data_IF_469447725211
#
_entry.id   IF_469447725211
#
_cell.length_a   1.000
_cell.length_b   1.000
_cell.length_c   1.000
_cell.angle_alpha   90.00
_cell.angle_beta   90.00
_cell.angle_gamma   90.00
#
_symmetry.space_group_name_H-M   'P 1'
#
loop_
_entity.id
_entity.type
_entity.pdbx_description
1 polymer ?
#
# COMPACT_ATOMS: atom_id res chain seq x y z
N UNK A 1 1.66 -20.61 -4.49
CA UNK A 1 3.02 -20.43 -4.10
C UNK A 1 3.65 -22.14 -3.39
N UNK A 2 4.23 -22.82 -4.32
CA UNK A 2 4.85 -23.66 -3.79
C UNK A 2 5.39 -23.69 -2.07
N UNK A 3 5.78 -24.70 -1.64
CA UNK A 3 6.43 -24.78 -0.40
C UNK A 3 7.56 -24.97 -0.03
N UNK A 4 8.45 -25.11 -1.42
CA UNK A 4 9.61 -25.24 -1.12
C UNK A 4 10.35 -23.63 -1.39
N UNK A 5 9.78 -22.78 -2.49
CA UNK A 5 9.82 -21.61 -2.51
C UNK A 5 9.21 -20.59 -1.29
N UNK A 6 8.53 -20.79 -0.71
CA UNK A 6 8.53 -20.48 0.51
C UNK A 6 9.50 -20.18 1.71
N UNK A 7 10.02 -21.56 2.01
CA UNK A 7 10.99 -22.07 2.54
C UNK A 7 12.29 -21.28 2.60
N UNK A 8 12.15 -21.30 1.39
CA UNK A 8 14.03 -20.59 0.56
C UNK A 8 13.81 -19.30 0.65
N UNK A 9 12.56 -18.42 0.74
CA UNK A 9 12.67 -16.97 0.82
C UNK A 9 12.35 -16.66 2.22
N UNK A 10 11.91 -17.65 3.20
CA UNK A 10 11.81 -17.43 4.69
C UNK A 10 13.45 -17.64 4.91
N UNK A 11 14.49 -18.30 4.49
CA UNK A 11 15.66 -18.88 4.94
C UNK A 11 16.24 -17.37 4.46
N UNK A 12 16.04 -16.94 3.38
CA UNK A 12 17.07 -15.86 2.87
C UNK A 12 16.79 -14.30 3.34
N UNK A 13 15.61 -14.28 3.74
CA UNK A 13 14.73 -13.24 4.97
C UNK A 13 15.59 -13.56 6.01
N UNK A 14 15.82 -14.47 6.59
CA UNK A 14 16.16 -14.45 8.07
C UNK A 14 18.08 -14.45 7.64
N UNK A 15 18.83 -14.58 6.72
CA UNK A 15 20.03 -14.30 6.51
C UNK A 15 20.22 -12.82 6.50
N UNK A 16 19.32 -12.70 5.82
CA UNK A 16 19.35 -10.56 5.61
C UNK A 16 19.22 -10.13 7.06
N UNK A 17 18.02 -10.80 7.92
CA UNK A 17 17.89 -10.22 9.03
C UNK A 17 19.42 -10.54 10.20
N UNK A 18 20.37 -11.59 9.63
CA UNK A 18 21.04 -11.88 10.77
C UNK A 18 22.37 -11.00 10.05
N UNK A 19 22.61 -11.28 8.72
CA UNK A 19 23.87 -10.56 8.21
C UNK A 19 24.00 -9.25 8.37
N UNK A 20 23.46 -8.44 8.13
CA UNK A 20 23.06 -7.13 7.78
C UNK A 20 22.54 -5.89 9.35
N UNK A 21 21.65 -7.25 9.78
CA UNK A 21 21.14 -5.84 11.06
C UNK A 21 21.46 -7.08 12.74
N UNK A 22 22.34 -7.76 12.71
CA UNK A 22 22.47 -8.59 13.76
C UNK A 22 21.36 -8.93 14.35
N UNK A 23 20.41 -9.49 13.84
CA UNK A 23 18.89 -9.50 14.21
C UNK A 23 18.13 -8.85 15.02
N UNK A 24 18.48 -7.68 14.64
CA UNK A 24 17.87 -5.91 15.15
C UNK A 24 17.31 -5.86 14.15
N UNK A 25 16.25 -6.55 13.61
CA UNK A 25 15.89 -5.58 11.96
C UNK A 25 14.98 -4.36 12.63
N UNK A 26 14.26 -4.10 13.56
CA UNK A 26 13.84 -3.17 14.24
C UNK A 26 14.30 -2.17 14.04
N UNK A 27 15.64 -1.71 14.02
CA UNK A 27 16.69 -0.69 13.54
C UNK A 27 16.51 -0.20 12.37
N UNK A 28 15.93 -0.94 11.06
CA UNK A 28 15.53 -0.76 10.21
C UNK A 28 14.36 0.65 10.37
N UNK A 29 13.62 0.46 11.44
CA UNK A 29 12.22 1.19 11.13
C UNK A 29 12.83 3.17 11.96
N UNK A 30 13.97 2.90 12.63
CA UNK A 30 14.44 3.88 12.76
C UNK A 30 15.37 5.08 12.45
N UNK A 31 15.20 4.32 11.18
CA UNK A 31 16.01 5.30 9.85
C UNK A 31 15.05 6.20 9.66
N UNK A 32 16.00 7.48 8.60
CA UNK A 32 15.14 8.67 8.06
C UNK A 32 14.25 7.51 7.02
N UNK A 33 13.01 8.12 6.59
CA UNK A 33 12.12 7.47 5.87
C UNK A 33 12.75 7.23 4.62
N UNK A 34 13.38 7.51 3.63
CA UNK A 34 14.41 7.12 2.45
C UNK A 34 15.36 5.90 3.02
N UNK A 35 15.47 6.18 4.05
CA UNK A 35 16.50 4.91 4.36
C UNK A 35 15.70 3.45 4.59
N UNK A 36 14.77 3.89 5.68
CA UNK A 36 14.42 3.03 5.91
C UNK A 36 12.72 1.91 4.87
N UNK A 37 12.74 2.88 4.10
CA UNK A 37 11.93 2.04 2.91
C UNK A 37 13.11 1.24 1.95
N UNK A 38 14.23 1.92 1.89
CA UNK A 38 15.10 1.07 0.98
C UNK A 38 15.29 0.26 1.63
N UNK A 39 15.85 0.08 3.04
CA UNK A 39 16.14 -1.16 3.91
C UNK A 39 15.30 -2.16 3.50
N UNK A 40 14.16 -2.24 4.40
CA UNK A 40 12.68 -2.86 3.99
C UNK A 40 12.52 -3.38 2.73
N UNK A 41 13.17 -2.87 1.62
CA UNK A 41 12.63 -3.41 0.48
C UNK A 41 14.17 -4.65 0.26
N UNK A 42 15.26 -4.75 1.01
CA UNK A 42 16.10 -5.52 0.65
C UNK A 42 15.43 -6.61 0.78
N UNK A 43 14.45 -6.97 1.60
CA UNK A 43 13.88 -8.77 1.68
C UNK A 43 13.33 -8.69 0.69
N UNK A 44 13.20 -9.98 0.53
CA UNK A 44 12.41 -10.37 -0.79
C UNK A 44 11.13 -10.24 -0.96
N UNK A 45 10.47 -10.17 -1.59
CA UNK A 45 8.79 -10.05 -1.47
C UNK A 45 8.52 -8.40 -0.99
N UNK A 46 9.36 -7.52 -0.69
CA UNK A 46 8.94 -6.13 0.10
C UNK A 46 9.79 -5.55 -0.86
N UNK A 47 7.66 -4.86 -1.41
CA UNK A 47 8.46 -3.76 -2.34
C UNK A 47 8.06 -2.41 -1.62
N UNK A 48 7.79 -0.97 -2.25
CA UNK A 48 7.63 -0.12 -1.93
C UNK A 48 6.64 0.00 -0.75
N UNK A 49 5.12 -0.31 -1.74
CA UNK A 49 4.12 -0.33 -1.08
C UNK A 49 3.61 -1.41 0.47
N UNK A 50 4.61 -2.42 0.09
CA UNK A 50 4.99 -3.65 1.45
C UNK A 50 5.87 -2.42 2.92
N UNK A 51 6.80 -1.81 2.13
CA UNK A 51 7.63 -1.12 3.24
C UNK A 51 7.05 0.30 3.76
N UNK A 52 6.35 0.75 2.80
CA UNK A 52 5.03 1.80 3.71
C UNK A 52 4.09 0.91 4.35
N UNK A 53 3.50 -0.24 4.17
CA UNK A 53 2.66 -0.22 5.45
C UNK A 53 3.10 -0.89 7.06
N UNK A 54 4.68 -1.57 6.27
CA UNK A 54 5.21 -2.13 7.59
C UNK A 54 5.46 -0.87 8.51
N UNK A 55 6.24 0.27 7.88
CA UNK A 55 6.28 1.20 8.42
C UNK A 55 4.76 2.25 9.43
N UNK A 56 3.92 2.14 8.36
CA UNK A 56 2.73 2.89 9.22
C UNK A 56 2.08 1.73 10.57
N UNK A 57 1.67 0.63 10.18
CA UNK A 57 1.34 -0.32 11.27
C UNK A 57 2.47 -0.77 12.59
N UNK A 58 3.68 -0.82 12.20
CA UNK A 58 4.78 -0.43 13.31
C UNK A 58 4.70 1.12 13.92
N UNK A 59 3.94 2.01 13.81
CA UNK A 59 3.88 3.15 13.62
C UNK A 59 5.31 3.88 13.31
N UNK A 60 6.13 3.72 13.05
CA UNK A 60 7.46 4.08 12.82
C UNK A 60 7.01 5.54 11.57
N UNK A 61 6.72 5.55 10.70
CA UNK A 61 6.29 6.78 10.08
C UNK A 61 4.96 6.91 9.25
N UNK A 62 4.07 7.90 10.10
CA UNK A 62 2.68 8.37 8.78
C UNK A 62 2.69 8.29 7.58
N UNK A 63 3.09 6.79 7.08
CA UNK A 63 2.57 7.11 5.28
C UNK A 63 1.45 6.09 5.36
N UNK A 64 0.34 6.37 4.57
CA UNK A 64 -0.63 5.62 3.73
C UNK A 64 0.29 4.50 2.89
N UNK A 65 0.21 3.61 3.41
CA UNK A 65 0.73 2.14 2.43
C UNK A 65 -0.45 1.61 1.65
N UNK A 66 -0.43 1.79 0.27
CA UNK A 66 -1.75 1.26 -0.56
C UNK A 66 -1.15 -0.49 -0.66
N UNK A 67 -2.48 -0.69 -0.84
CA UNK A 67 -2.38 -2.44 -1.29
C UNK A 67 -3.28 -2.08 -2.70
N UNK A 68 -3.16 -3.46 -3.56
CA UNK A 68 -3.84 -3.09 -4.78
C UNK A 68 -5.24 -3.14 -5.02
N UNK A 69 -5.77 -3.18 -3.74
CA UNK A 69 -7.31 -2.85 -3.60
C UNK A 69 -7.56 -1.41 -3.33
N UNK A 70 -7.30 -0.61 -2.48
CA UNK A 70 -6.83 0.24 -2.21
C UNK A 70 -6.40 1.59 -3.01
N UNK A 71 -5.19 1.05 -3.68
CA UNK A 71 -4.81 1.51 -4.90
C UNK A 71 -5.79 1.74 -6.40
N UNK A 72 -6.57 0.90 -6.33
CA UNK A 72 -7.75 1.18 -7.27
C UNK A 72 -8.69 1.57 -7.39
N UNK A 73 -9.43 1.58 -5.46
CA UNK A 73 -10.15 2.62 -5.16
C UNK A 73 -10.05 4.17 -5.56
N UNK A 74 -8.61 4.48 -5.21
CA UNK A 74 -8.51 6.08 -5.17
C UNK A 74 -8.38 6.66 -6.46
N UNK A 75 -7.87 5.87 -7.30
CA UNK A 75 -7.96 5.90 -8.63
C UNK A 75 -9.01 5.78 -9.43
N UNK A 76 -9.97 5.05 -8.95
CA UNK A 76 -11.33 5.25 -9.46
C UNK A 76 -12.32 6.42 -9.11
N UNK A 77 -11.92 6.56 -7.79
CA UNK A 77 -11.85 8.17 -6.96
C UNK A 77 -11.47 9.51 -7.64
N UNK A 78 -10.83 9.57 -8.90
CA UNK A 78 -10.22 10.47 -9.60
C UNK A 78 -8.79 11.28 -8.51
N UNK A 79 -7.62 10.26 -7.87
CA UNK A 79 -6.69 10.55 -7.23
C UNK A 79 -5.72 9.91 -7.80
N UNK A 80 -4.71 10.85 -8.33
CA UNK A 80 -3.60 10.15 -9.48
C UNK A 80 -3.76 10.11 -10.53
N UNK A 81 -3.07 8.82 -11.66
CA UNK A 81 -3.17 8.63 -13.26
C UNK A 81 -3.04 7.39 -13.10
N UNK A 82 -4.29 6.45 -13.81
CA UNK A 82 -4.09 5.19 -14.08
C UNK A 82 -2.94 4.97 -15.30
N UNK A 83 -2.06 3.82 -14.37
CA UNK A 83 -0.84 3.84 -15.51
C UNK A 83 -0.62 2.28 -15.82
N UNK A 84 -0.34 2.01 -16.86
CA UNK A 84 0.33 0.56 -17.18
C UNK A 84 1.04 -0.29 -15.76
N UNK A 85 2.21 0.43 -16.18
CA UNK A 85 3.21 0.25 -14.61
C UNK A 85 2.23 0.50 -13.01
N UNK A 86 2.41 -0.33 -12.34
CA UNK A 86 1.92 -0.50 -11.11
C UNK A 86 3.01 0.35 -9.91
N UNK A 87 4.09 0.15 -10.24
CA UNK A 87 4.97 1.61 -9.15
C UNK A 87 4.41 2.77 -9.99
N UNK A 88 4.52 3.54 -11.10
CA UNK A 88 4.14 4.46 -11.57
C UNK A 88 2.24 5.08 -11.03
N UNK A 89 1.53 3.91 -11.31
CA UNK A 89 0.27 4.08 -10.92
C UNK A 89 0.15 4.39 -9.23
N UNK A 90 1.22 4.06 -8.59
CA UNK A 90 0.93 3.79 -7.14
C UNK A 90 2.10 5.12 -6.65
N UNK A 91 2.55 5.99 -7.17
CA UNK A 91 3.34 7.18 -6.74
C UNK A 91 2.62 8.35 -7.30
N UNK A 92 1.83 7.88 -8.38
CA UNK A 92 0.90 9.25 -9.00
C UNK A 92 -0.29 9.37 -7.88
N UNK A 93 -0.90 8.65 -7.19
CA UNK A 93 -1.81 8.29 -6.12
C UNK A 93 -1.06 8.78 -4.67
N UNK A 94 0.21 8.31 -4.32
CA UNK A 94 0.81 8.98 -3.41
C UNK A 94 0.73 10.53 -3.32
N UNK A 95 1.51 11.06 -4.67
CA UNK A 95 1.41 12.57 -4.67
C UNK A 95 0.10 13.08 -4.80
N UNK A 96 -1.04 12.57 -5.17
CA UNK A 96 -2.26 13.47 -5.47
C UNK A 96 -2.81 13.36 -4.00
N UNK A 97 -2.79 12.41 -2.74
CA UNK A 97 -2.89 12.35 -1.37
C UNK A 97 -2.65 12.96 -0.57
N UNK A 98 -1.17 13.22 -0.67
CA UNK A 98 -0.09 13.60 0.17
C UNK A 98 -0.46 15.08 1.03
N UNK A 99 -1.04 15.91 0.71
CA UNK A 99 -1.61 17.13 0.98
C UNK A 99 -2.95 16.97 1.78
N UNK A 100 -3.69 15.72 1.28
CA UNK A 100 -4.99 15.66 1.73
C UNK A 100 -5.26 14.73 3.29
N UNK A 101 -3.89 14.22 4.06
CA UNK A 101 -3.61 13.05 4.37
C UNK A 101 -2.80 13.98 5.62
N UNK A 102 -2.54 13.74 7.00
CA UNK A 102 -1.98 14.08 8.42
C UNK A 102 -1.30 13.03 8.71
N UNK A 103 -0.53 13.09 9.64
CA UNK A 103 0.64 12.57 10.44
C UNK A 103 -0.38 11.36 11.25
N UNK A 104 -1.53 11.56 11.29
CA UNK A 104 -2.07 10.84 12.67
C UNK A 104 -2.15 9.40 12.10
N UNK A 105 -1.62 8.26 12.76
CA UNK A 105 -1.52 6.92 13.07
C UNK A 105 -3.16 6.62 12.74
N UNK A 106 -3.83 6.38 13.50
CA UNK A 106 -5.24 5.73 13.70
C UNK A 106 -5.61 5.97 12.75
N UNK A 107 -5.84 7.38 12.43
CA UNK A 107 -6.45 7.66 10.86
C UNK A 107 -5.37 7.37 9.66
N UNK A 108 -4.89 7.40 9.46
CA UNK A 108 -3.83 6.60 8.22
C UNK A 108 -4.07 4.88 8.22
N UNK A 109 -4.46 4.29 9.30
CA UNK A 109 -4.49 3.00 9.27
C UNK A 109 -5.97 2.37 9.12
N UNK A 110 -6.82 3.09 10.10
CA UNK A 110 -8.47 2.90 9.33
C UNK A 110 -8.47 2.96 7.76
N UNK A 111 -8.32 4.72 7.67
CA UNK A 111 -8.25 4.06 5.69
C UNK A 111 -7.79 3.44 5.23
N UNK A 112 -6.44 2.95 5.77
CA UNK A 112 -5.67 1.58 4.87
C UNK A 112 -6.61 0.33 4.80
N UNK A 113 -7.37 0.27 6.14
CA UNK A 113 -8.28 -0.80 5.90
C UNK A 113 -9.24 -0.86 5.63
N UNK A 114 -10.06 0.50 5.58
CA UNK A 114 -11.58 1.07 4.96
C UNK A 114 -11.24 0.82 3.27
N UNK A 115 -9.95 1.09 2.87
CA UNK A 115 -10.35 1.41 1.44
C UNK A 115 -9.78 0.06 0.81
N UNK A 116 -8.58 -0.82 1.70
CA UNK A 116 -8.55 -2.33 1.34
C UNK A 116 -10.34 -3.25 1.18
N UNK A 117 -10.70 -2.91 2.47
CA UNK A 117 -11.91 -3.49 2.39
C UNK A 117 -13.20 -3.22 1.45
N UNK A 118 -13.01 -1.83 1.45
CA UNK A 118 -14.28 -1.06 0.44
C UNK A 118 -13.83 -1.85 -1.35
N UNK A 119 -12.23 -1.60 -1.56
CA UNK A 119 -11.68 -2.28 -2.70
C UNK A 119 -11.99 -4.27 -2.77
N UNK A 120 -12.23 -4.56 -2.00
CA UNK A 120 -12.08 -5.89 -1.98
C UNK A 120 -13.69 -6.54 -2.03
N UNK A 121 -14.49 -5.86 -1.24
CA UNK A 121 -16.11 -5.94 -1.37
C UNK A 121 -16.81 -5.24 -2.19
N UNK A 122 -17.00 -3.83 -2.64
CA UNK A 122 -17.30 -3.41 -3.38
C UNK A 122 -16.78 -2.88 -4.50
N UNK A 123 -15.88 -2.29 -4.47
CA UNK A 123 -15.01 -1.93 -5.95
C UNK A 123 -14.46 -3.02 -6.12
N UNK A 124 -14.57 -3.61 -6.33
CA UNK A 124 -13.75 -4.81 -7.28
C UNK A 124 -13.00 -4.74 -8.63
N UNK A 125 -12.19 -5.35 -9.29
CA UNK A 125 -11.62 -5.16 -10.50
C UNK A 125 -12.69 -5.58 -11.29
N UNK A 126 -13.26 -6.64 -11.52
CA UNK A 126 -14.61 -7.10 -12.88
C UNK A 126 -15.77 -7.02 -11.72
N UNK A 127 -16.79 -5.98 -12.60
CA UNK A 127 -18.20 -6.02 -11.80
C UNK A 127 -18.14 -5.09 -10.65
N UNK A 128 -17.95 -4.13 -10.42
CA UNK A 128 -18.11 -3.56 -8.80
C UNK A 128 -19.39 -2.99 -8.87
N UNK A 129 -19.55 -2.95 -7.74
CA UNK A 129 -21.10 -3.13 -7.28
C UNK A 129 -20.97 -1.59 -6.73
N UNK A 130 -21.29 -0.62 -7.82
CA UNK A 130 -21.52 0.74 -7.69
C UNK A 130 -22.69 1.44 -7.51
N UNK A 131 -23.95 0.79 -7.55
CA UNK A 131 -25.11 1.07 -7.06
C UNK A 131 -25.19 1.18 -5.61
N UNK A 132 -24.65 0.12 -4.83
CA UNK A 132 -24.22 0.10 -3.01
C UNK A 132 -22.86 0.89 -2.43
N UNK A 133 -22.37 1.49 -3.96
CA UNK A 133 -21.40 2.36 -3.23
C UNK A 133 -21.57 3.56 -2.56
N UNK A 134 -21.50 3.68 -1.10
CA UNK A 134 -21.46 5.07 -0.85
C UNK A 134 -21.16 6.30 -1.15
N UNK A 135 -19.95 6.39 -1.56
CA UNK A 135 -19.19 7.21 -2.45
C UNK A 135 -19.65 7.50 -4.25
N UNK A 136 -20.38 6.98 -4.19
CA UNK A 136 -20.55 6.75 -6.12
C UNK A 136 -20.99 8.23 -6.54
N UNK A 137 -21.33 9.24 -5.58
CA UNK A 137 -21.64 10.13 -6.15
C UNK A 137 -20.31 11.53 -6.12
N UNK A 138 -19.04 11.11 -5.78
CA UNK A 138 -17.74 11.72 -6.04
C UNK A 138 -16.85 11.13 -6.60
N UNK A 139 -17.12 9.87 -7.61
CA UNK A 139 -16.69 8.56 -8.19
C UNK A 139 -16.63 9.06 -9.29
N UNK A 140 -15.05 9.63 -10.09
CA UNK A 140 -14.81 10.03 -11.42
C UNK A 140 -15.48 8.81 -12.59
N UNK A 141 -15.02 7.44 -12.03
CA UNK A 141 -15.25 5.96 -12.50
C UNK A 141 -16.94 6.14 -12.44
N UNK A 142 -17.60 6.28 -11.82
CA UNK A 142 -18.56 6.14 -11.77
C UNK A 142 -19.62 7.08 -13.19
N UNK A 143 -18.62 8.66 -12.73
CA UNK A 143 -19.90 9.35 -13.50
C UNK A 143 -19.42 9.43 -15.10
N UNK A 144 -17.87 8.60 -15.47
CA UNK A 144 -18.03 8.34 -16.36
C UNK A 144 -18.04 6.91 -17.30
N UNK A 145 -18.58 6.01 -16.49
CA UNK A 145 -19.45 4.91 -17.09
C UNK A 145 -20.62 4.94 -16.97
N UNK A 146 -21.59 5.85 -16.09
CA UNK A 146 -23.32 6.01 -16.12
C UNK A 146 -23.49 6.77 -17.06
N UNK A 147 -22.59 7.67 -17.92
CA UNK A 147 -23.57 8.72 -19.00
C UNK A 147 -23.99 8.14 -20.16
#
# INVERSE_FOLDING_TARGET
MQPEKRAARLREMALIAMNEFGGDVESALRLPLPKAKKTLQKFPSIGEPSAEKILLFTRSYPVLGLESNGLRVLLRLGFGEEQKNYTTAYRSVQEAIKDHLGDDFDLLIDTHILLRHHGKELCKTSNPMCDKCPVKKSCAYFENHNR
#
